data_IF_789219759138
#
_entry.id   IF_789219759138
#
_cell.length_a   1.000
_cell.length_b   1.000
_cell.length_c   1.000
_cell.angle_alpha   90.00
_cell.angle_beta   90.00
_cell.angle_gamma   90.00
#
_symmetry.space_group_name_H-M   'P 1'
#
loop_
_entity.id
_entity.type
_entity.pdbx_description
1 polymer ?
#
# COMPACT_ATOMS: atom_id res chain seq x y z
N UNK A 1 -23.07 37.54 14.76
CA UNK A 1 -24.19 36.75 15.78
C UNK A 1 -24.95 35.98 14.58
N UNK A 2 -24.66 35.06 14.07
CA UNK A 2 -25.59 34.31 13.05
C UNK A 2 -25.34 32.69 13.61
N UNK A 3 -26.76 32.78 13.81
CA UNK A 3 -27.03 31.50 14.62
C UNK A 3 -27.27 30.55 13.77
N UNK A 4 -26.75 29.41 14.02
CA UNK A 4 -26.71 28.41 13.05
C UNK A 4 -27.75 27.06 13.55
N UNK A 5 -28.66 27.26 13.16
CA UNK A 5 -29.88 25.62 12.86
C UNK A 5 -29.17 24.50 13.33
N UNK A 6 -29.56 23.86 14.19
CA UNK A 6 -29.31 22.28 14.06
C UNK A 6 -30.04 21.66 13.05
N UNK A 7 -29.04 20.31 12.13
CA UNK A 7 -29.89 19.94 11.24
C UNK A 7 -30.75 18.59 11.99
N UNK A 8 -31.60 18.12 11.79
CA UNK A 8 -32.51 17.34 12.50
C UNK A 8 -31.96 15.69 12.18
N UNK A 9 -31.94 15.85 13.14
CA UNK A 9 -31.49 13.63 13.18
C UNK A 9 -32.76 13.07 12.62
N UNK A 10 -32.82 12.33 11.69
CA UNK A 10 -34.13 11.23 11.57
C UNK A 10 -33.42 9.51 11.66
N UNK A 11 -33.88 9.48 12.48
CA UNK A 11 -33.46 7.98 13.50
C UNK A 11 -34.75 6.70 12.32
N UNK A 12 -33.91 5.98 11.66
CA UNK A 12 -34.31 5.14 10.77
C UNK A 12 -34.13 3.60 11.54
N UNK A 13 -35.13 3.08 12.77
CA UNK A 13 -35.03 1.94 13.22
C UNK A 13 -35.22 1.07 12.37
N UNK A 14 -34.24 -0.21 11.83
CA UNK A 14 -34.77 -1.40 11.51
C UNK A 14 -33.74 -2.71 12.50
N UNK A 15 -34.65 -3.30 12.29
CA UNK A 15 -34.90 -5.00 13.14
C UNK A 15 -33.31 -5.40 13.10
N UNK A 16 -32.62 -6.01 13.86
CA UNK A 16 -31.22 -6.65 13.83
C UNK A 16 -31.28 -7.84 13.23
N UNK A 17 -30.30 -7.80 12.16
CA UNK A 17 -29.42 -9.31 12.20
C UNK A 17 -28.06 -8.69 12.21
N UNK A 18 -27.16 -9.85 13.38
CA UNK A 18 -26.16 -9.35 13.38
C UNK A 18 -24.96 -9.62 12.27
N UNK A 19 -24.58 -8.45 11.61
CA UNK A 19 -23.47 -7.98 10.65
C UNK A 19 -22.08 -8.32 11.72
N UNK A 20 -21.70 -9.61 10.52
CA UNK A 20 -19.88 -9.58 10.81
C UNK A 20 -19.29 -8.19 11.43
N UNK A 21 -19.01 -7.91 11.82
CA UNK A 21 -18.24 -6.81 12.19
C UNK A 21 -17.03 -6.30 11.35
N UNK A 22 -17.37 -6.44 10.18
CA UNK A 22 -16.55 -5.87 9.04
C UNK A 22 -16.46 -4.96 8.79
N UNK A 23 -15.48 -4.06 8.30
CA UNK A 23 -14.93 -2.90 7.65
C UNK A 23 -15.55 -2.99 6.20
N UNK A 24 -16.54 -2.06 6.08
CA UNK A 24 -16.75 -1.78 4.45
C UNK A 24 -16.12 -1.39 3.31
N UNK A 25 -15.16 -2.44 2.66
CA UNK A 25 -14.18 -1.67 1.97
C UNK A 25 -13.97 -2.31 0.53
N UNK A 26 -13.72 -1.82 -0.67
CA UNK A 26 -13.42 -2.10 -1.95
C UNK A 26 -12.15 -3.58 -2.26
N UNK A 27 -11.33 -3.32 -0.96
CA UNK A 27 -10.44 -3.82 -1.12
C UNK A 27 -10.37 -5.10 -0.53
N UNK A 28 -9.17 -6.16 -1.23
CA UNK A 28 -9.24 -7.38 -0.42
C UNK A 28 -8.76 -7.32 0.51
N UNK A 29 -8.72 -8.60 1.60
CA UNK A 29 -8.55 -9.37 2.88
C UNK A 29 -6.77 -9.60 2.24
N UNK A 30 -6.36 -9.70 3.55
CA UNK A 30 -5.17 -9.67 3.28
C UNK A 30 -4.34 -10.56 4.75
N UNK A 31 -3.61 -11.76 4.50
CA UNK A 31 -3.14 -12.87 5.55
C UNK A 31 -1.70 -12.78 5.79
N UNK A 32 -0.96 -12.40 6.71
CA UNK A 32 0.48 -12.19 7.42
C UNK A 32 0.62 -13.82 7.64
N UNK A 33 1.32 -14.33 7.27
CA UNK A 33 1.82 -15.92 8.01
C UNK A 33 3.58 -15.53 8.62
N UNK A 34 3.92 -15.89 9.67
CA UNK A 34 4.96 -15.60 9.95
C UNK A 34 5.70 -16.83 9.72
N UNK A 35 6.48 -17.13 8.76
CA UNK A 35 7.25 -18.16 8.58
C UNK A 35 8.73 -18.40 9.36
N UNK A 36 9.34 -17.24 9.95
CA UNK A 36 10.64 -17.49 10.42
C UNK A 36 10.67 -16.55 11.49
N UNK A 37 11.25 -16.68 12.66
CA UNK A 37 11.75 -16.41 13.27
C UNK A 37 13.61 -16.11 13.74
N UNK A 38 14.22 -15.33 13.74
CA UNK A 38 15.56 -15.66 13.85
C UNK A 38 16.13 -14.67 14.67
N UNK A 39 15.28 -14.13 15.73
CA UNK A 39 15.71 -12.71 16.56
C UNK A 39 14.56 -13.06 17.57
N UNK A 40 14.49 -11.60 18.58
CA UNK A 40 14.41 -11.53 19.70
C UNK A 40 13.04 -10.75 19.25
N UNK A 41 11.74 -10.86 19.35
CA UNK A 41 10.60 -10.05 18.69
C UNK A 41 9.72 -9.40 20.03
N UNK A 42 10.05 -8.02 20.06
CA UNK A 42 8.90 -6.93 21.00
C UNK A 42 7.75 -7.44 20.87
N UNK A 43 7.30 -7.85 20.16
CA UNK A 43 5.72 -8.12 19.96
C UNK A 43 4.95 -9.78 20.37
N UNK A 44 6.19 -10.44 20.25
CA UNK A 44 6.51 -11.83 20.67
C UNK A 44 5.79 -12.47 19.70
N UNK A 45 5.77 -12.39 17.95
CA UNK A 45 5.19 -13.31 17.28
C UNK A 45 6.04 -14.67 16.99
N UNK A 46 5.26 -16.00 16.70
CA UNK A 46 5.63 -16.68 16.68
C UNK A 46 5.58 -17.42 15.59
N UNK A 47 6.76 -18.54 14.81
CA UNK A 47 6.55 -19.10 13.55
C UNK A 47 5.12 -19.72 13.80
N UNK A 48 4.45 -19.65 11.91
CA UNK A 48 2.78 -20.05 12.52
C UNK A 48 1.53 -19.36 12.62
N UNK A 49 2.23 -17.91 13.43
CA UNK A 49 0.68 -16.68 13.68
C UNK A 49 0.66 -16.80 12.37
N UNK A 50 -0.72 -16.74 12.14
CA UNK A 50 -1.62 -15.79 11.30
C UNK A 50 -2.04 -14.51 11.80
N UNK A 51 -1.96 -13.64 11.00
CA UNK A 51 -2.56 -12.16 10.96
C UNK A 51 -3.42 -11.99 9.89
N UNK A 52 -4.66 -11.82 10.34
CA UNK A 52 -5.68 -10.82 9.15
C UNK A 52 -5.74 -9.54 9.00
N UNK A 53 -5.57 -8.83 8.16
CA UNK A 53 -5.82 -7.66 8.03
C UNK A 53 -7.36 -7.64 6.87
N UNK A 54 -7.76 -6.76 7.52
CA UNK A 54 -9.20 -6.48 6.69
C UNK A 54 -9.52 -5.61 5.47
N UNK A 55 -8.12 -4.62 5.50
CA UNK A 55 -7.44 -4.41 3.88
C UNK A 55 -6.31 -3.81 4.10
N UNK A 56 -5.42 -3.50 3.43
CA UNK A 56 -3.86 -2.77 3.40
C UNK A 56 -4.55 -1.39 4.33
N UNK A 57 -5.30 -0.82 4.75
CA UNK A 57 -5.82 0.41 5.41
C UNK A 57 -6.08 -0.32 7.25
N UNK A 58 -6.65 -1.47 7.31
CA UNK A 58 -7.04 -1.89 8.76
C UNK A 58 -6.58 -2.57 9.14
N UNK A 59 -5.40 -2.32 9.91
CA UNK A 59 -4.41 -3.46 10.92
C UNK A 59 -5.30 -3.71 12.32
N UNK A 60 -4.86 -5.05 12.81
CA UNK A 60 -5.67 -5.09 13.70
C UNK A 60 -4.75 -4.75 14.93
N UNK A 61 -5.44 -4.89 15.87
CA UNK A 61 -5.52 -4.19 17.40
C UNK A 61 -3.90 -4.91 17.38
N UNK A 62 -3.45 -4.26 18.13
CA UNK A 62 -1.93 -4.56 18.50
C UNK A 62 -0.99 -4.57 17.88
N UNK A 63 -1.22 -4.40 16.29
CA UNK A 63 -0.38 -4.94 15.03
C UNK A 63 1.01 -3.99 15.25
N UNK A 64 1.92 -4.07 14.82
CA UNK A 64 3.11 -4.16 14.99
C UNK A 64 3.44 -3.28 13.84
N UNK A 65 3.46 -1.50 14.09
CA UNK A 65 3.32 -0.24 13.60
C UNK A 65 4.96 -0.58 13.06
N UNK A 66 6.08 -1.20 13.64
CA UNK A 66 7.52 -0.94 12.65
C UNK A 66 7.67 -2.11 11.34
N UNK A 67 6.83 -2.97 11.33
CA UNK A 67 6.65 -4.20 10.50
C UNK A 67 6.17 -3.06 9.13
N UNK A 68 5.18 -2.35 9.58
CA UNK A 68 4.12 -1.22 8.64
C UNK A 68 5.29 -0.92 7.27
N UNK A 69 6.26 -0.52 7.65
CA UNK A 69 7.65 0.62 7.14
C UNK A 69 8.05 -1.02 5.81
N UNK A 70 7.87 -2.17 6.17
CA UNK A 70 8.29 -3.00 5.31
C UNK A 70 7.21 -3.51 4.28
N UNK A 71 6.33 -3.44 5.00
CA UNK A 71 5.47 -4.84 4.71
C UNK A 71 4.20 -3.69 3.46
N UNK A 72 4.29 -2.46 3.50
CA UNK A 72 2.93 -1.13 3.86
C UNK A 72 3.69 -1.69 1.55
N UNK A 73 4.26 -1.39 1.48
CA UNK A 73 4.87 -1.15 0.09
C UNK A 73 4.01 -2.70 -0.86
N UNK A 74 4.36 -3.77 -0.05
CA UNK A 74 4.36 -5.04 -0.54
C UNK A 74 2.31 -5.27 -0.69
N UNK A 75 1.42 -5.30 0.56
CA UNK A 75 0.35 -5.09 0.81
C UNK A 75 -0.42 -4.14 -0.29
N UNK A 76 -0.18 -3.20 -0.21
CA UNK A 76 -0.59 -2.11 -1.08
C UNK A 76 -0.70 -2.82 -2.65
N UNK A 77 0.56 -2.84 -2.82
CA UNK A 77 1.01 -3.26 -4.32
C UNK A 77 -0.23 -4.77 -4.53
N UNK A 78 -0.37 -5.32 -3.88
CA UNK A 78 -0.93 -6.89 -3.94
C UNK A 78 -2.47 -6.27 -4.13
N UNK A 79 -2.96 -5.71 -3.35
CA UNK A 79 -4.38 -4.98 -3.32
C UNK A 79 -4.78 -4.20 -4.27
N UNK A 80 -4.08 -3.99 -5.06
CA UNK A 80 -4.52 -3.15 -6.69
C UNK A 80 -4.14 -4.42 -7.60
N UNK A 81 -3.66 -5.27 -7.61
CA UNK A 81 -3.78 -6.33 -8.38
C UNK A 81 -2.06 -6.61 -9.40
N UNK A 82 -0.89 -6.30 -8.40
CA UNK A 82 0.33 -6.49 -8.90
C UNK A 82 0.44 -7.81 -8.57
N UNK A 83 1.48 -8.66 -9.38
CA UNK A 83 2.00 -9.98 -9.38
C UNK A 83 3.51 -9.92 -9.52
N UNK A 84 3.70 -10.78 -8.79
CA UNK A 84 5.56 -11.32 -8.42
C UNK A 84 5.79 -12.52 -8.85
N UNK A 85 5.97 -12.56 -10.29
CA UNK A 85 5.75 -13.87 -11.33
C UNK A 85 7.11 -14.41 -11.67
N UNK A 86 7.76 -14.26 -10.30
CA UNK A 86 8.91 -14.82 -9.75
C UNK A 86 9.22 -15.74 -8.64
N UNK A 87 7.61 -15.48 -8.18
CA UNK A 87 7.38 -16.20 -6.51
C UNK A 87 6.46 -17.38 -7.35
N UNK A 88 6.20 -18.27 -6.73
CA UNK A 88 5.72 -19.63 -6.19
C UNK A 88 4.02 -19.74 -6.45
N UNK A 89 3.88 -18.48 -5.64
CA UNK A 89 2.41 -17.95 -5.81
C UNK A 89 2.89 -16.42 -5.75
N UNK A 90 2.22 -15.77 -6.93
CA UNK A 90 2.86 -14.58 -7.57
C UNK A 90 1.49 -13.42 -6.65
N UNK A 91 0.58 -14.27 -6.01
CA UNK A 91 -0.56 -13.45 -5.17
C UNK A 91 0.24 -13.34 -3.82
N UNK A 92 1.74 -13.84 -3.90
CA UNK A 92 2.23 -13.37 -2.36
C UNK A 92 4.13 -12.74 -2.32
N UNK A 93 3.78 -12.31 -1.51
CA UNK A 93 5.64 -12.19 -0.99
C UNK A 93 6.25 -12.27 0.23
N UNK A 94 7.01 -12.81 0.59
CA UNK A 94 7.87 -13.05 1.88
C UNK A 94 8.44 -11.37 1.77
N UNK A 95 8.54 -10.78 3.14
CA UNK A 95 9.15 -9.11 3.85
C UNK A 95 9.35 -9.53 4.91
N UNK A 96 10.60 -9.25 5.30
CA UNK A 96 11.19 -9.25 6.77
C UNK A 96 10.55 -7.99 7.29
N UNK A 97 10.70 -8.12 8.99
CA UNK A 97 10.68 -6.68 9.72
C UNK A 97 11.86 -6.24 9.37
N UNK A 98 11.60 -4.38 9.58
CA UNK A 98 13.05 -3.77 9.11
C UNK A 98 13.81 -3.57 10.26
N UNK A 99 13.63 -4.09 11.07
CA UNK A 99 14.56 -4.43 12.60
C UNK A 99 15.50 -5.81 12.23
N UNK A 100 16.30 -5.43 11.43
CA UNK A 100 17.52 -6.38 11.38
C UNK A 100 17.10 -7.84 10.68
N UNK A 101 15.56 -7.72 10.07
CA UNK A 101 15.55 -8.96 9.58
C UNK A 101 14.95 -10.28 10.26
N UNK A 102 14.49 -9.80 11.90
CA UNK A 102 14.43 -11.09 12.71
C UNK A 102 13.53 -11.74 12.71
N UNK A 103 12.62 -11.09 11.75
CA UNK A 103 11.12 -12.29 11.56
C UNK A 103 10.61 -12.21 9.67
N UNK A 104 10.21 -13.21 9.85
CA UNK A 104 9.79 -13.07 8.07
C UNK A 104 8.62 -13.64 7.88
N UNK A 105 7.38 -12.58 7.15
CA UNK A 105 6.45 -12.85 6.90
C UNK A 105 5.81 -13.26 5.34
N UNK A 106 5.19 -14.21 5.49
CA UNK A 106 4.36 -14.33 4.00
C UNK A 106 2.91 -13.59 4.02
N UNK A 107 3.05 -12.55 3.20
CA UNK A 107 1.66 -11.48 2.86
C UNK A 107 1.11 -11.88 1.88
N UNK A 108 0.10 -12.55 2.03
CA UNK A 108 -1.29 -13.31 0.96
C UNK A 108 -2.30 -12.53 0.76
N UNK A 109 -3.08 -12.44 -0.37
CA UNK A 109 -4.69 -11.92 -0.65
C UNK A 109 -5.53 -13.12 -0.78
N UNK A 110 -6.34 -12.71 0.15
CA UNK A 110 -7.51 -13.80 0.47
C UNK A 110 -8.64 -13.16 -1.01
N UNK A 111 -9.22 -14.27 -1.30
CA UNK A 111 -10.52 -14.05 -1.97
C UNK A 111 -11.82 -13.56 -1.51
N UNK A 112 -13.05 -13.15 -1.77
CA UNK A 112 -13.97 -13.19 -1.24
C UNK A 112 -14.59 -14.57 -0.16
N UNK A 113 -14.29 -15.66 -0.57
CA UNK A 113 -14.52 -16.80 0.67
C UNK A 113 -13.15 -16.81 1.77
N UNK A 114 -12.83 -15.92 2.03
CA UNK A 114 -11.53 -16.13 2.65
C UNK A 114 -10.55 -16.79 2.25
N UNK A 115 -9.91 -17.44 0.98
CA UNK A 115 -9.83 -18.41 0.63
C UNK A 115 -7.78 -17.99 -0.08
N UNK A 116 -6.87 -18.14 0.72
CA UNK A 116 -5.67 -17.52 -0.37
C UNK A 116 -5.92 -17.83 -1.86
N UNK A 117 -5.55 -15.95 -2.01
CA UNK A 117 -5.41 -16.83 -4.02
C UNK A 117 -4.17 -17.20 -4.45
N UNK A 118 -4.03 -18.17 -5.05
CA UNK A 118 -2.83 -19.06 -5.69
C UNK A 118 -2.69 -18.71 -7.13
N UNK A 119 -2.06 -17.94 -7.81
CA UNK A 119 -1.66 -17.72 -8.92
C UNK A 119 -0.30 -18.60 -8.87
N UNK A 120 0.35 -19.67 -9.77
CA UNK A 120 1.13 -20.61 -9.85
C UNK A 120 2.60 -19.28 -10.50
N UNK A 121 3.53 -19.38 -10.34
CA UNK A 121 5.13 -18.87 -10.74
C UNK A 121 4.74 -19.39 -12.38
N UNK A 122 5.54 -17.70 -12.73
CA UNK A 122 5.31 -17.63 -14.33
C UNK A 122 6.73 -18.05 -14.77
N UNK A 123 6.58 -19.21 -15.39
CA UNK A 123 7.99 -19.89 -16.14
C UNK A 123 8.60 -18.91 -17.24
N UNK A 124 8.40 -18.10 -17.22
CA UNK A 124 8.49 -17.13 -18.69
C UNK A 124 8.79 -15.94 -18.22
N UNK A 125 8.90 -15.51 -17.01
CA UNK A 125 8.69 -14.30 -15.96
C UNK A 125 10.54 -14.09 -16.06
N UNK A 126 10.67 -12.36 -16.57
CA UNK A 126 11.67 -11.81 -16.72
C UNK A 126 11.43 -10.38 -16.67
N UNK A 127 12.49 -9.99 -15.67
CA UNK A 127 12.58 -8.51 -14.94
C UNK A 127 12.41 -7.76 -16.11
N UNK A 128 11.17 -7.02 -16.02
CA UNK A 128 11.07 -5.65 -17.01
C UNK A 128 11.05 -4.85 -15.62
N UNK A 129 11.44 -3.73 -15.50
CA UNK A 129 11.94 -2.05 -15.03
C UNK A 129 10.46 -1.65 -15.38
N UNK A 130 9.61 -1.43 -15.07
CA UNK A 130 8.63 -0.01 -15.55
C UNK A 130 8.90 1.20 -15.43
N UNK A 131 9.08 1.90 -16.19
CA UNK A 131 9.47 3.41 -16.31
C UNK A 131 8.42 4.09 -16.15
N UNK A 132 8.56 5.32 -14.95
CA UNK A 132 7.25 6.15 -14.17
C UNK A 132 7.81 7.66 -14.37
N UNK A 133 6.94 8.14 -14.32
CA UNK A 133 7.30 9.89 -14.37
C UNK A 133 6.16 10.30 -13.09
N UNK A 134 7.14 10.64 -12.14
CA UNK A 134 6.59 11.81 -10.88
C UNK A 134 6.40 13.00 -11.47
N UNK A 135 4.99 13.78 -11.16
CA UNK A 135 4.59 15.35 -11.41
C UNK A 135 4.60 15.94 -10.17
N UNK A 136 4.91 17.32 -10.20
CA UNK A 136 3.92 17.84 -9.00
C UNK A 136 3.31 18.38 -9.64
N UNK A 137 1.58 18.32 -9.27
CA UNK A 137 0.45 18.57 -9.55
C UNK A 137 -0.32 19.68 -9.02
N UNK A 138 -0.15 19.78 -7.46
CA UNK A 138 -0.15 20.66 -6.81
C UNK A 138 0.62 21.05 -5.99
N UNK A 139 0.76 22.26 -5.61
CA UNK A 139 1.02 22.96 -4.06
C UNK A 139 0.47 23.71 -3.40
N UNK A 140 0.55 23.62 -2.42
CA UNK A 140 -0.37 24.60 -1.40
C UNK A 140 0.14 25.39 -0.36
N UNK A 141 1.07 25.03 -0.93
CA UNK A 141 2.34 25.88 0.90
C UNK A 141 3.61 25.21 0.35
N UNK A 142 4.38 25.68 1.25
CA UNK A 142 6.13 25.94 1.46
C UNK A 142 6.94 24.67 0.69
N UNK A 143 7.58 24.37 -0.18
CA UNK A 143 8.31 23.47 -0.42
C UNK A 143 10.14 23.94 0.19
N UNK A 144 10.45 23.26 0.71
CA UNK A 144 12.26 23.71 1.55
C UNK A 144 12.98 23.29 0.03
N UNK A 145 12.65 21.86 -0.43
CA UNK A 145 13.49 21.50 -1.47
C UNK A 145 12.90 22.46 -2.55
N UNK A 146 12.65 23.20 -3.13
CA UNK A 146 12.07 24.31 -4.20
C UNK A 146 11.06 23.45 -5.51
N UNK A 147 10.27 22.18 -4.49
CA UNK A 147 9.39 22.24 -6.07
C UNK A 147 8.47 22.76 -6.34
N UNK A 148 7.73 22.84 -7.57
CA UNK A 148 6.72 24.10 -7.99
C UNK A 148 6.37 22.64 -8.93
N UNK A 149 4.67 22.79 -9.43
CA UNK A 149 3.99 23.08 -10.12
C UNK A 149 4.06 22.31 -11.82
N UNK A 150 4.52 21.25 -11.97
CA UNK A 150 5.13 21.08 -13.30
C UNK A 150 6.16 20.51 -13.36
N UNK A 151 7.06 20.90 -12.03
CA UNK A 151 8.23 20.22 -11.91
C UNK A 151 8.01 18.53 -12.40
N UNK A 152 9.07 17.73 -13.08
CA UNK A 152 9.11 16.20 -13.72
C UNK A 152 10.13 15.26 -13.21
N UNK A 153 10.03 14.60 -13.09
CA UNK A 153 11.68 13.15 -12.53
C UNK A 153 10.90 11.87 -13.46
N UNK A 154 11.86 11.06 -14.22
CA UNK A 154 11.96 10.02 -14.27
C UNK A 154 12.64 9.08 -13.38
N UNK A 155 12.03 7.55 -13.06
CA UNK A 155 12.75 6.69 -12.57
C UNK A 155 12.19 5.47 -13.62
N UNK A 156 13.24 4.54 -13.56
CA UNK A 156 13.05 3.09 -14.34
C UNK A 156 13.14 1.94 -13.28
N UNK A 157 12.05 1.02 -12.96
CA UNK A 157 12.18 0.37 -11.99
C UNK A 157 12.06 1.00 -10.16
N UNK A 158 12.58 0.50 -9.26
CA UNK A 158 12.68 1.09 -7.89
C UNK A 158 13.79 1.85 -7.63
N UNK A 159 14.45 2.50 -8.51
CA UNK A 159 15.41 3.30 -8.66
C UNK A 159 14.93 4.98 -7.97
N UNK A 160 16.38 5.04 -6.79
CA UNK A 160 16.01 6.33 -6.48
C UNK A 160 16.44 7.26 -7.36
N UNK A 161 15.37 8.42 -7.58
CA UNK A 161 15.52 9.70 -8.04
C UNK A 161 17.30 10.73 -7.95
N UNK A 162 18.02 10.90 -8.44
CA UNK A 162 18.90 12.12 -7.91
C UNK A 162 18.61 13.28 -7.35
N UNK A 163 19.01 13.85 -6.01
CA UNK A 163 18.67 14.95 -6.02
C UNK A 163 16.95 14.83 -5.33
N UNK A 164 15.97 13.76 -5.85
CA UNK A 164 14.79 14.01 -5.04
C UNK A 164 14.94 14.00 -3.78
N UNK A 165 13.88 14.49 -3.06
CA UNK A 165 13.37 14.54 -1.82
C UNK A 165 12.93 13.19 -1.13
N UNK A 166 14.18 12.83 0.09
CA UNK A 166 13.98 11.44 0.52
C UNK A 166 12.63 10.99 0.94
N UNK A 167 12.47 12.69 1.88
CA UNK A 167 10.54 12.50 2.37
C UNK A 167 9.37 12.44 1.83
N UNK A 168 9.76 12.70 0.20
CA UNK A 168 8.88 12.57 -0.98
C UNK A 168 8.94 11.28 -1.55
N UNK A 169 10.23 10.87 -1.51
CA UNK A 169 10.26 9.70 -2.06
C UNK A 169 9.73 8.29 -0.94
N UNK A 170 9.75 8.30 -0.24
CA UNK A 170 9.13 7.36 0.81
C UNK A 170 7.73 7.40 0.65
N UNK A 171 7.32 8.39 1.00
CA UNK A 171 5.09 8.54 0.60
C UNK A 171 5.10 8.33 -0.61
N UNK A 172 6.17 8.38 -1.62
CA UNK A 172 6.07 7.68 -3.43
C UNK A 172 5.86 6.54 -3.61
N UNK A 173 7.02 5.71 -2.49
CA UNK A 173 7.53 4.42 -2.94
C UNK A 173 6.95 3.67 -2.89
N UNK A 174 5.40 3.28 -1.50
CA UNK A 174 4.40 2.54 -1.95
C UNK A 174 3.69 2.24 -3.72
N UNK A 175 2.83 3.67 -4.04
CA UNK A 175 2.91 3.64 -5.43
C UNK A 175 3.82 3.46 -6.74
N UNK A 176 4.71 3.56 -6.56
CA UNK A 176 5.75 3.20 -7.48
C UNK A 176 6.10 1.49 -7.39
N UNK A 177 6.23 0.70 -6.05
CA UNK A 177 6.22 -0.37 -6.19
C UNK A 177 5.45 -1.11 -6.74
N UNK A 178 3.40 -0.51 -6.56
CA UNK A 178 2.92 -1.30 -7.01
C UNK A 178 2.94 -1.05 -8.10
N UNK A 179 3.41 0.01 -9.22
CA UNK A 179 3.25 0.58 -10.55
C UNK A 179 4.05 -0.51 -10.72
N UNK A 180 5.18 -0.58 -10.83
CA UNK A 180 6.62 -1.06 -11.49
C UNK A 180 6.17 -3.00 -11.38
N UNK A 181 5.36 -3.54 -10.04
CA UNK A 181 5.12 -5.14 -10.67
C UNK A 181 3.57 -4.95 -10.82
N UNK A 182 2.55 -4.04 -12.20
CA UNK A 182 1.42 -4.61 -12.60
C UNK A 182 0.34 -4.12 -11.82
N UNK A 183 0.59 -3.46 -11.03
CA UNK A 183 -0.55 -2.78 -10.65
C UNK A 183 -1.93 -2.08 -11.14
N UNK A 184 -2.80 -1.69 -10.74
CA UNK A 184 -3.78 -0.74 -11.26
C UNK A 184 -4.83 -0.46 -11.05
N UNK A 185 -4.86 1.52 -10.34
CA UNK A 185 -5.70 2.18 -8.95
C UNK A 185 -7.05 2.00 -10.32
N UNK A 186 -8.10 1.24 -9.84
CA UNK A 186 -9.43 0.96 -10.54
C UNK A 186 -10.04 2.21 -10.48
N UNK A 187 -9.87 2.84 -9.35
CA UNK A 187 -10.69 4.18 -8.67
C UNK A 187 -10.23 5.44 -9.34
N UNK A 188 -8.87 5.28 -10.61
CA UNK A 188 -8.54 6.36 -10.79
C UNK A 188 -9.06 6.59 -12.38
N UNK A 189 -8.83 7.64 -13.32
CA UNK A 189 -9.11 8.09 -14.32
C UNK A 189 -8.55 7.42 -15.31
N UNK A 190 -6.73 7.42 -15.03
CA UNK A 190 -6.16 6.64 -15.80
C UNK A 190 -5.39 5.09 -15.01
N UNK A 191 -6.30 4.15 -15.05
CA UNK A 191 -5.64 3.11 -13.62
C UNK A 191 -3.61 2.71 -13.63
N UNK A 192 -2.80 3.21 -14.91
CA UNK A 192 -1.50 3.45 -14.64
C UNK A 192 -1.19 4.59 -13.77
N UNK A 193 -1.98 5.33 -13.33
CA UNK A 193 -1.45 6.39 -12.29
C UNK A 193 -1.93 6.58 -11.20
N UNK A 194 -1.39 7.06 -10.15
CA UNK A 194 -2.34 7.93 -9.17
C UNK A 194 -2.05 9.49 -8.92
N UNK A 195 -2.66 10.60 -8.42
CA UNK A 195 -2.49 11.88 -8.26
C UNK A 195 -2.98 12.03 -7.17
N UNK A 196 -2.78 11.57 -6.22
CA UNK A 196 -3.00 11.92 -4.83
C UNK A 196 -1.91 11.72 -3.40
N UNK A 197 -1.13 11.42 -4.47
CA UNK A 197 0.65 11.11 -3.68
C UNK A 197 0.79 12.24 -3.11
N UNK A 198 0.93 12.48 -1.67
CA UNK A 198 1.47 13.90 -0.61
C UNK A 198 2.60 13.51 -0.24
N UNK A 199 3.42 14.77 -0.38
CA UNK A 199 4.63 15.09 0.58
C UNK A 199 4.06 15.07 1.75
N UNK A 200 4.77 13.96 2.79
CA UNK A 200 4.61 14.07 4.41
C UNK A 200 4.63 15.42 5.23
N UNK A 201 5.17 16.24 4.45
CA UNK A 201 5.00 17.96 5.41
C UNK A 201 3.19 18.10 4.71
N UNK A 202 2.43 18.39 5.57
CA UNK A 202 1.40 18.26 5.64
C UNK A 202 0.75 18.62 4.37
N UNK A 203 0.92 17.56 3.64
CA UNK A 203 0.68 17.46 1.89
C UNK A 203 0.84 19.05 1.22
N UNK A 204 1.99 19.53 1.53
CA UNK A 204 2.16 20.70 1.04
C UNK A 204 2.21 20.43 -0.73
N UNK A 205 2.84 19.82 -0.94
CA UNK A 205 3.27 19.38 -2.65
C UNK A 205 2.61 17.91 -2.47
N UNK A 206 2.10 17.84 -4.10
CA UNK A 206 1.04 16.42 -4.41
C UNK A 206 1.25 15.90 -5.72
N UNK A 207 1.92 14.89 -5.56
CA UNK A 207 2.17 14.47 -6.75
C UNK A 207 1.12 13.37 -7.49
N UNK A 208 1.59 13.12 -9.06
CA UNK A 208 1.04 12.19 -10.05
C UNK A 208 2.09 11.56 -10.56
N UNK A 209 1.92 10.25 -10.40
CA UNK A 209 2.99 9.33 -10.69
C UNK A 209 2.03 8.10 -12.00
N UNK A 210 2.82 8.37 -12.79
CA UNK A 210 2.41 7.37 -14.07
C UNK A 210 3.41 6.32 -14.22
N UNK A 211 3.17 4.99 -14.75
CA UNK A 211 4.02 4.15 -15.15
C UNK A 211 3.56 4.55 -16.71
N UNK A 212 4.70 4.95 -17.35
CA UNK A 212 4.70 5.07 -18.31
C UNK A 212 5.29 3.95 -19.80
N UNK A 213 4.26 3.48 -20.48
CA UNK A 213 4.58 1.67 -20.66
C UNK A 213 6.23 1.85 -21.70
#
# INVERSE_FOLDING_TARGET
>A
MSEINPVRNTEKTGRGNEISNGVNTPFPRLKLTVTGVFGECYHGYKIGDEIILEDFTHAPKHFCLGLVHALFPVIYALSFGAKFGFRDNQRSLLITCPDGGKLEFKAEILDKNGIVENLSRDPSHKFNPKKMVIEVVQSKGKCTFGYKVGDKWETTGLKCIPGFCGAAFHTAFPALFALNFGANFFFMDSPNSIDTVTCPDGGNIIFKITRVE
#
